data_IF_624164857324
#
_entry.id   IF_624164857324
#
_cell.length_a   1.000
_cell.length_b   1.000
_cell.length_c   1.000
_cell.angle_alpha   90.00
_cell.angle_beta   90.00
_cell.angle_gamma   90.00
#
_symmetry.space_group_name_H-M   'P 1'
#
loop_
_entity.id
_entity.type
_entity.pdbx_description
1 polymer ?
#
# COMPACT_ATOMS: atom_id res chain seq x y z
N UNK A 1 42.55 12.73 39.35
CA UNK A 1 42.33 14.05 38.41
C UNK A 1 41.06 14.42 38.08
N UNK A 2 39.73 14.32 38.86
CA UNK A 2 39.43 16.12 38.99
C UNK A 2 37.74 16.31 38.19
N UNK A 3 36.58 15.86 38.79
CA UNK A 3 35.95 16.21 39.63
C UNK A 3 35.46 17.51 39.18
N UNK A 4 34.30 18.12 39.28
CA UNK A 4 33.08 18.70 38.99
C UNK A 4 32.81 19.74 37.93
N UNK A 5 31.74 19.97 37.79
CA UNK A 5 30.19 20.25 38.54
C UNK A 5 29.35 20.61 37.69
N UNK A 6 27.69 20.56 37.40
CA UNK A 6 26.63 21.32 37.60
C UNK A 6 26.88 22.39 38.15
N UNK A 7 25.82 23.57 38.03
CA UNK A 7 25.16 24.59 39.02
C UNK A 7 23.44 23.89 38.68
N UNK A 8 22.80 23.84 40.34
CA UNK A 8 21.58 23.72 40.32
C UNK A 8 20.53 24.79 40.55
N UNK A 9 19.26 24.16 39.98
CA UNK A 9 18.05 25.16 40.48
C UNK A 9 18.09 25.17 41.95
N UNK A 10 17.46 26.50 42.22
CA UNK A 10 16.93 27.33 43.44
C UNK A 10 15.34 27.63 43.31
N UNK A 11 14.25 26.41 44.45
CA UNK A 11 13.10 26.85 44.54
C UNK A 11 13.17 27.46 46.19
N UNK A 12 12.20 28.04 47.05
CA UNK A 12 11.41 27.69 47.85
C UNK A 12 10.27 28.14 47.38
N UNK A 13 8.89 27.76 48.30
CA UNK A 13 8.34 27.06 48.63
C UNK A 13 7.08 27.37 49.40
N UNK A 14 6.10 26.29 49.39
CA UNK A 14 4.81 26.46 50.09
C UNK A 14 3.49 27.00 49.47
N UNK A 15 2.64 26.70 49.22
CA UNK A 15 1.64 26.10 50.03
C UNK A 15 0.29 26.38 50.52
N UNK A 16 -0.94 26.37 50.07
CA UNK A 16 -2.39 26.72 50.78
C UNK A 16 -2.59 27.88 49.70
N UNK A 17 -3.93 27.51 49.02
CA UNK A 17 -5.32 26.94 49.51
C UNK A 17 -6.07 28.30 50.22
N UNK A 18 -7.13 28.65 49.17
CA UNK A 18 -8.06 30.09 49.48
C UNK A 18 -8.70 30.77 48.13
N UNK A 19 -9.48 30.19 47.83
CA UNK A 19 -10.79 31.32 47.52
C UNK A 19 -11.33 31.96 48.67
N UNK A 20 -12.40 32.88 49.34
CA UNK A 20 -12.77 33.66 47.86
C UNK A 20 -12.13 35.06 48.54
N UNK A 21 -12.95 36.44 47.70
CA UNK A 21 -14.20 37.19 48.17
C UNK A 21 -13.89 38.23 47.36
N UNK A 22 -15.52 38.71 46.97
CA UNK A 22 -15.50 40.17 46.39
C UNK A 22 -15.66 41.35 47.38
N UNK A 23 -15.29 42.48 46.54
CA UNK A 23 -15.91 43.75 46.84
C UNK A 23 -15.54 44.95 46.20
N UNK A 24 -16.39 45.46 45.45
CA UNK A 24 -17.33 46.23 45.60
C UNK A 24 -17.07 48.22 45.91
N UNK A 25 -17.50 49.12 45.37
CA UNK A 25 -17.80 50.72 46.17
C UNK A 25 -18.09 51.34 44.46
N UNK A 26 -18.70 52.10 43.97
CA UNK A 26 -19.94 52.87 44.85
C UNK A 26 -20.88 53.18 43.91
N UNK A 27 -22.70 53.05 44.20
CA UNK A 27 -23.00 53.86 45.44
C UNK A 27 -24.40 54.20 44.77
N UNK A 28 -25.04 54.98 46.21
CA UNK A 28 -26.24 55.32 46.12
C UNK A 28 -27.66 54.59 46.46
N UNK A 29 -28.04 54.55 47.64
CA UNK A 29 -29.64 54.20 48.29
C UNK A 29 -30.23 55.45 48.15
N UNK A 30 -32.24 54.80 48.44
CA UNK A 30 -32.97 55.14 49.34
C UNK A 30 -34.03 54.42 49.27
N UNK A 31 -34.35 54.60 50.84
CA UNK A 31 -35.53 53.97 51.30
C UNK A 31 -36.77 53.25 50.39
N UNK A 32 -37.65 52.45 50.48
CA UNK A 32 -37.64 51.64 52.17
C UNK A 32 -39.26 51.39 52.56
N UNK A 33 -39.23 50.41 52.91
CA UNK A 33 -41.16 49.67 53.60
C UNK A 33 -42.42 49.80 52.16
N UNK A 34 -43.19 48.85 52.36
CA UNK A 34 -43.13 47.72 53.21
C UNK A 34 -44.88 47.54 53.02
N UNK A 35 -45.46 45.80 53.04
CA UNK A 35 -46.23 45.29 53.54
C UNK A 35 -47.86 45.20 52.57
N UNK A 36 -48.10 43.68 53.04
CA UNK A 36 -49.49 43.45 52.54
C UNK A 36 -50.34 43.03 51.35
N UNK A 37 -50.33 42.07 51.21
CA UNK A 37 -51.68 41.53 50.05
C UNK A 37 -53.21 41.57 50.66
N UNK A 38 -53.99 40.94 50.21
CA UNK A 38 -54.19 40.19 48.98
C UNK A 38 -55.47 40.42 47.73
N UNK A 39 -54.99 39.48 46.88
CA UNK A 39 -56.19 38.69 46.02
C UNK A 39 -57.02 39.39 44.80
N UNK A 40 -56.44 39.61 43.61
CA UNK A 40 -57.63 38.65 43.24
C UNK A 40 -58.34 39.67 42.04
N UNK A 41 -57.73 40.14 41.05
CA UNK A 41 -57.94 40.37 39.83
C UNK A 41 -57.19 41.43 38.68
N UNK A 42 -56.13 40.94 37.77
CA UNK A 42 -55.29 40.75 37.72
C UNK A 42 -54.06 40.13 36.58
N UNK A 43 -55.03 38.38 36.83
CA UNK A 43 -54.33 37.76 35.84
C UNK A 43 -54.37 37.55 34.50
N UNK A 44 -55.31 38.42 33.73
CA UNK A 44 -55.87 38.03 32.68
C UNK A 44 -55.06 39.12 31.81
N UNK A 45 -54.47 40.13 32.16
CA UNK A 45 -53.37 41.06 31.79
C UNK A 45 -52.14 40.94 31.64
N UNK A 46 -51.64 39.77 32.28
CA UNK A 46 -50.27 39.77 32.67
C UNK A 46 -50.30 38.28 31.35
N UNK A 47 -51.03 37.64 31.19
CA UNK A 47 -51.09 36.65 29.94
C UNK A 47 -50.95 37.13 28.58
N UNK A 48 -51.19 38.29 28.01
CA UNK A 48 -51.09 38.84 26.63
C UNK A 48 -49.12 39.34 26.65
N UNK A 49 -49.03 40.25 27.87
CA UNK A 49 -47.45 40.95 27.62
C UNK A 49 -46.21 39.57 28.05
N UNK A 50 -46.99 38.38 28.55
CA UNK A 50 -46.11 37.47 28.75
C UNK A 50 -45.81 37.08 27.25
N UNK A 51 -46.54 36.37 26.27
CA UNK A 51 -46.03 36.42 24.86
C UNK A 51 -45.75 37.29 24.33
N UNK A 52 -45.96 38.73 24.52
CA UNK A 52 -44.93 39.90 23.60
C UNK A 52 -43.44 39.53 24.35
N UNK A 53 -43.42 39.31 25.56
CA UNK A 53 -41.69 38.81 26.00
C UNK A 53 -41.12 38.05 25.40
N UNK A 54 -41.49 36.63 25.30
CA UNK A 54 -41.32 35.78 24.62
C UNK A 54 -40.80 35.58 23.56
N UNK A 55 -42.06 36.29 22.73
CA UNK A 55 -41.72 36.94 21.25
C UNK A 55 -40.34 37.68 20.78
N UNK A 56 -40.37 38.82 21.37
CA UNK A 56 -39.14 39.52 21.86
C UNK A 56 -37.62 39.04 22.11
N UNK A 57 -37.87 37.99 23.47
CA UNK A 57 -37.05 36.84 23.86
C UNK A 57 -36.40 36.26 22.75
N UNK A 58 -37.12 35.74 21.92
CA UNK A 58 -36.54 34.52 20.71
C UNK A 58 -36.22 35.71 19.21
N UNK A 59 -36.63 36.00 18.99
CA UNK A 59 -36.06 37.57 18.07
C UNK A 59 -34.66 38.02 18.50
N UNK A 60 -34.48 38.27 20.18
CA UNK A 60 -33.57 39.19 20.40
C UNK A 60 -32.13 37.43 19.87
N UNK A 61 -32.81 36.29 20.40
CA UNK A 61 -31.62 34.93 20.24
C UNK A 61 -31.01 34.89 18.95
N UNK A 62 -32.59 34.39 18.28
CA UNK A 62 -32.24 34.53 16.90
C UNK A 62 -31.11 35.47 16.20
N UNK A 63 -31.20 37.20 16.61
CA UNK A 63 -30.74 38.00 15.98
C UNK A 63 -29.40 37.87 16.42
N UNK A 64 -29.35 37.46 17.87
CA UNK A 64 -27.30 37.10 18.50
C UNK A 64 -27.12 36.19 18.56
N UNK A 65 -28.28 34.88 17.85
CA UNK A 65 -27.04 33.51 17.38
C UNK A 65 -27.34 33.87 15.53
N UNK A 66 -27.68 35.04 14.93
CA UNK A 66 -27.05 35.65 13.35
C UNK A 66 -26.15 36.71 13.67
N UNK A 67 -25.55 37.41 14.60
CA UNK A 67 -24.64 38.47 14.74
C UNK A 67 -23.47 38.13 15.33
N UNK A 68 -23.68 36.94 16.36
CA UNK A 68 -21.99 36.09 16.89
C UNK A 68 -22.18 34.93 17.15
N UNK A 69 -21.35 34.73 15.99
CA UNK A 69 -21.14 33.47 15.44
C UNK A 69 -20.07 33.17 14.49
N UNK A 70 -18.56 33.61 15.49
CA UNK A 70 -16.74 33.49 15.12
C UNK A 70 -17.09 32.15 14.61
N UNK A 71 -16.29 31.38 13.59
CA UNK A 71 -15.48 30.55 13.54
C UNK A 71 -15.94 29.51 12.19
N UNK A 72 -15.31 29.26 11.23
CA UNK A 72 -14.81 28.28 10.48
C UNK A 72 -15.62 28.00 9.28
N UNK A 73 -15.84 28.72 8.41
CA UNK A 73 -16.50 28.71 6.78
C UNK A 73 -15.32 28.60 5.92
N UNK A 74 -15.30 27.33 5.38
CA UNK A 74 -14.21 27.22 5.01
C UNK A 74 -13.34 25.54 4.28
N UNK A 75 -14.67 24.50 5.05
CA UNK A 75 -14.32 23.42 4.28
C UNK A 75 -16.05 22.44 4.73
N UNK A 76 -16.95 22.59 3.69
CA UNK A 76 -17.80 21.93 4.02
C UNK A 76 -18.30 21.18 2.19
N UNK A 77 -18.15 21.58 1.66
CA UNK A 77 -18.39 21.05 0.00
C UNK A 77 -17.89 19.92 -0.15
N UNK A 78 -16.39 19.36 0.11
CA UNK A 78 -15.42 18.37 0.05
C UNK A 78 -15.84 17.07 0.75
N UNK A 79 -15.66 17.60 2.05
CA UNK A 79 -15.75 16.47 3.32
C UNK A 79 -17.70 16.17 2.79
N UNK A 80 -18.72 16.74 2.58
CA UNK A 80 -19.75 15.75 2.37
C UNK A 80 -19.80 15.18 0.80
N UNK A 81 -19.13 15.87 0.08
CA UNK A 81 -19.28 15.02 -0.75
C UNK A 81 -18.29 13.80 -0.72
N UNK A 82 -16.96 13.48 0.42
CA UNK A 82 -16.21 12.51 0.48
C UNK A 82 -17.00 11.34 1.47
N UNK A 83 -17.85 11.93 2.25
CA UNK A 83 -18.96 11.20 3.46
C UNK A 83 -19.98 10.13 2.15
N UNK A 84 -20.29 11.22 1.01
CA UNK A 84 -21.61 10.65 0.39
C UNK A 84 -21.17 9.39 -0.73
N UNK A 85 -19.38 9.51 -1.30
CA UNK A 85 -18.97 8.43 -2.20
C UNK A 85 -18.26 7.26 -0.91
N UNK A 86 -18.14 7.66 -0.01
CA UNK A 86 -17.84 6.36 1.49
C UNK A 86 -19.31 5.89 1.48
N UNK A 87 -20.34 6.16 2.01
CA UNK A 87 -21.62 5.62 1.68
C UNK A 87 -22.23 5.21 0.44
N UNK A 88 -21.68 5.70 -0.80
CA UNK A 88 -22.56 4.76 -1.84
C UNK A 88 -21.66 3.87 -1.95
N UNK A 89 -20.43 3.99 -1.34
CA UNK A 89 -19.47 2.83 -1.93
C UNK A 89 -19.80 1.70 -0.76
N UNK A 90 -19.98 1.74 0.32
CA UNK A 90 -20.50 0.87 1.27
C UNK A 90 -21.83 0.16 1.07
N UNK A 91 -22.83 0.87 0.04
CA UNK A 91 -23.94 0.77 -0.33
C UNK A 91 -24.10 -0.50 -1.01
N UNK A 92 -23.05 -0.15 -2.66
CA UNK A 92 -22.45 -0.74 -3.23
C UNK A 92 -22.01 -2.15 -2.91
N UNK A 93 -20.34 -2.17 -2.08
CA UNK A 93 -20.29 -3.42 -1.18
C UNK A 93 -21.53 -3.99 -0.85
N UNK A 94 -22.51 -3.87 0.05
CA UNK A 94 -23.79 -4.78 0.91
C UNK A 94 -24.29 -4.89 -0.01
N UNK A 95 -24.71 -4.79 -1.41
CA UNK A 95 -25.33 -5.43 -2.40
C UNK A 95 -24.71 -6.28 -2.95
N UNK A 96 -23.56 -6.22 -2.90
CA UNK A 96 -22.47 -7.29 -3.98
C UNK A 96 -22.58 -8.70 -2.52
N UNK A 97 -22.66 -8.06 -1.16
CA UNK A 97 -22.45 -9.12 -0.04
C UNK A 97 -23.70 -10.34 0.04
N UNK A 98 -25.03 -9.54 -0.84
CA UNK A 98 -26.28 -10.15 -0.58
C UNK A 98 -26.51 -11.63 -1.37
N UNK A 99 -25.77 -11.72 -2.43
CA UNK A 99 -25.78 -12.32 -3.82
C UNK A 99 -24.69 -13.79 -2.60
N UNK A 100 -24.97 -13.83 -1.61
CA UNK A 100 -24.48 -15.69 -1.03
C UNK A 100 -24.99 -16.42 -1.39
N UNK A 101 -24.79 -17.28 -1.73
CA UNK A 101 -25.01 -18.79 -2.44
C UNK A 101 -25.30 -19.41 -1.67
N UNK A 102 -26.29 -20.06 -1.48
CA UNK A 102 -26.76 -20.66 0.07
C UNK A 102 -25.79 -21.88 0.17
N UNK A 103 -25.31 -22.54 -0.82
CA UNK A 103 -24.48 -23.84 -1.13
C UNK A 103 -22.77 -23.68 -0.31
N UNK A 104 -22.52 -22.23 0.55
CA UNK A 104 -21.28 -22.24 1.18
C UNK A 104 -21.29 -23.31 2.71
N UNK A 105 -22.64 -24.22 2.57
CA UNK A 105 -22.54 -24.74 3.58
C UNK A 105 -21.90 -26.20 3.76
N UNK A 106 -20.70 -26.41 4.57
CA UNK A 106 -20.21 -27.69 4.95
C UNK A 106 -19.09 -27.87 4.21
N UNK A 107 -17.89 -27.41 4.10
CA UNK A 107 -16.61 -28.27 3.76
C UNK A 107 -16.17 -28.98 4.56
N UNK A 108 -15.80 -30.28 4.57
CA UNK A 108 -15.50 -31.36 5.71
C UNK A 108 -14.06 -30.79 6.37
N UNK A 109 -14.22 -31.01 7.16
CA UNK A 109 -12.58 -31.37 8.06
C UNK A 109 -11.70 -32.40 7.04
N UNK A 110 -11.13 -31.81 6.31
CA UNK A 110 -10.21 -32.84 6.00
C UNK A 110 -8.88 -32.83 6.26
N UNK A 111 -8.75 -34.15 6.95
CA UNK A 111 -7.34 -34.26 7.76
C UNK A 111 -5.98 -33.56 7.68
N UNK A 112 -5.51 -33.51 8.58
CA UNK A 112 -3.69 -32.94 9.04
C UNK A 112 -3.08 -33.58 7.86
N UNK A 113 -2.24 -32.66 7.10
CA UNK A 113 -1.30 -32.96 6.42
C UNK A 113 -0.30 -33.94 7.18
N UNK A 114 -0.33 -35.71 7.09
CA UNK A 114 1.06 -36.16 7.61
C UNK A 114 2.00 -35.50 8.18
N UNK A 115 2.76 -35.20 9.04
CA UNK A 115 3.88 -34.37 9.34
C UNK A 115 4.98 -35.45 8.69
N UNK A 116 5.07 -36.63 8.18
CA UNK A 116 6.14 -37.38 8.01
C UNK A 116 6.07 -37.45 6.01
N UNK A 117 4.90 -36.84 5.83
CA UNK A 117 4.93 -36.70 4.35
C UNK A 117 5.69 -35.24 3.44
N UNK A 118 6.73 -35.26 2.97
CA UNK A 118 7.33 -33.93 2.61
C UNK A 118 6.41 -33.71 1.48
N UNK A 119 6.61 -32.17 1.69
CA UNK A 119 5.76 -31.78 0.47
C UNK A 119 6.33 -31.35 -0.81
N UNK A 120 5.50 -31.82 -1.72
CA UNK A 120 6.05 -31.49 -3.14
C UNK A 120 4.98 -30.34 -3.90
N UNK A 121 5.50 -29.44 -4.64
CA UNK A 121 4.84 -28.69 -5.49
C UNK A 121 3.91 -29.09 -7.05
N UNK A 122 4.37 -30.27 -7.47
CA UNK A 122 4.28 -31.49 -8.39
C UNK A 122 5.06 -32.06 -8.69
N UNK A 123 5.01 -33.14 -9.89
CA UNK A 123 5.18 -33.98 -10.46
C UNK A 123 7.22 -33.75 -10.30
N UNK A 124 7.83 -34.44 -10.08
CA UNK A 124 9.92 -34.00 -10.63
C UNK A 124 9.35 -33.73 -12.43
N UNK A 125 10.14 -32.57 -12.62
CA UNK A 125 10.90 -32.57 -14.39
C UNK A 125 12.10 -32.27 -13.94
N UNK A 126 12.53 -33.25 -15.09
CA UNK A 126 14.06 -32.77 -15.11
C UNK A 126 15.07 -32.31 -16.47
N UNK A 127 13.92 -31.77 -17.53
CA UNK A 127 14.11 -31.79 -18.91
C UNK A 127 13.53 -30.76 -18.97
N UNK A 128 12.89 -29.50 -18.65
CA UNK A 128 12.30 -28.40 -19.10
C UNK A 128 12.93 -27.65 -20.06
N UNK A 129 14.01 -27.12 -19.84
CA UNK A 129 14.82 -26.74 -20.86
C UNK A 129 14.69 -27.08 -22.17
N UNK A 130 14.49 -28.68 -22.13
CA UNK A 130 14.54 -29.49 -23.26
C UNK A 130 13.38 -29.39 -24.49
N UNK A 131 12.35 -29.37 -23.07
CA UNK A 131 10.89 -29.11 -23.53
C UNK A 131 10.60 -27.88 -23.77
N UNK A 132 10.82 -26.86 -23.67
CA UNK A 132 10.95 -25.35 -23.77
C UNK A 132 10.99 -25.00 -24.94
N UNK A 133 12.82 -25.53 -25.23
CA UNK A 133 13.49 -25.30 -26.57
C UNK A 133 12.54 -26.09 -27.78
N UNK A 134 12.05 -27.06 -27.71
CA UNK A 134 11.30 -27.74 -28.49
C UNK A 134 9.68 -26.85 -28.85
N UNK A 135 9.06 -26.77 -27.55
CA UNK A 135 7.64 -26.19 -27.97
C UNK A 135 8.67 -24.83 -28.63
N UNK A 136 9.41 -23.68 -28.31
CA UNK A 136 9.35 -22.42 -29.21
C UNK A 136 9.49 -22.74 -30.63
N UNK A 137 10.70 -24.00 -30.70
CA UNK A 137 10.81 -24.29 -32.25
C UNK A 137 9.28 -24.55 -33.24
N UNK A 138 8.50 -25.16 -32.69
CA UNK A 138 7.64 -25.78 -32.84
C UNK A 138 6.42 -24.22 -32.97
N UNK A 139 6.28 -23.25 -32.07
CA UNK A 139 5.38 -22.67 -32.17
C UNK A 139 5.90 -20.97 -32.23
N UNK A 140 6.43 -20.40 -33.51
CA UNK A 140 7.56 -19.20 -34.14
C UNK A 140 6.42 -17.97 -33.14
N UNK A 141 5.30 -18.15 -33.20
CA UNK A 141 4.07 -17.68 -33.36
C UNK A 141 4.48 -16.69 -31.94
N UNK A 142 4.66 -17.32 -30.86
CA UNK A 142 4.86 -17.19 -29.76
C UNK A 142 6.08 -16.93 -28.99
N UNK A 143 7.45 -15.97 -29.74
CA UNK A 143 8.47 -16.09 -29.32
C UNK A 143 8.47 -15.72 -27.95
N UNK A 144 9.75 -15.90 -27.22
CA UNK A 144 10.28 -15.53 -26.05
C UNK A 144 10.74 -13.83 -25.85
N UNK A 145 11.07 -13.77 -27.35
CA UNK A 145 11.39 -11.82 -27.15
C UNK A 145 10.90 -11.45 -28.54
N UNK A 146 10.74 -10.61 -27.52
CA UNK A 146 9.55 -9.34 -29.00
C UNK A 146 10.73 -8.31 -28.95
N UNK A 147 10.77 -7.96 -30.55
CA UNK A 147 11.52 -6.50 -30.53
C UNK A 147 12.81 -6.57 -29.85
N UNK A 148 13.51 -7.39 -29.73
CA UNK A 148 14.51 -7.63 -28.77
C UNK A 148 14.58 -7.27 -27.40
N UNK A 149 13.20 -7.71 -26.66
CA UNK A 149 12.70 -7.59 -25.38
C UNK A 149 12.50 -9.16 -24.99
N UNK A 150 12.81 -9.38 -24.16
CA UNK A 150 12.57 -10.76 -23.55
C UNK A 150 11.11 -10.53 -22.78
N UNK A 151 10.11 -11.67 -23.05
CA UNK A 151 8.82 -11.37 -22.87
C UNK A 151 8.67 -11.83 -21.56
N UNK A 152 7.57 -10.59 -20.78
CA UNK A 152 7.81 -10.40 -19.25
C UNK A 152 6.16 -11.02 -19.14
N UNK A 153 5.72 -11.66 -17.78
CA UNK A 153 4.27 -11.88 -17.29
C UNK A 153 4.27 -11.17 -15.98
N UNK A 154 3.99 -10.18 -15.74
CA UNK A 154 3.58 -9.55 -14.52
C UNK A 154 2.35 -10.49 -13.75
N UNK A 155 3.08 -11.03 -12.40
CA UNK A 155 2.02 -11.66 -11.50
C UNK A 155 1.41 -10.85 -10.43
N UNK A 156 0.58 -10.65 -9.96
CA UNK A 156 0.04 -9.97 -8.42
C UNK A 156 -1.38 -11.14 -8.06
N UNK A 157 -1.74 -10.99 -7.28
CA UNK A 157 -2.87 -11.48 -6.74
C UNK A 157 -3.77 -11.04 -5.00
N UNK A 158 -4.69 -11.39 -4.95
CA UNK A 158 -5.06 -11.48 -3.12
C UNK A 158 -5.74 -12.30 -3.25
N UNK A 159 -6.41 -12.90 -1.70
CA UNK A 159 -7.54 -13.57 -1.47
C UNK A 159 -8.43 -13.55 -2.53
N UNK A 160 -9.69 -14.38 -2.25
CA UNK A 160 -10.59 -14.63 -3.02
C UNK A 160 -11.40 -14.06 -2.18
N UNK A 161 -11.40 -14.23 -1.22
CA UNK A 161 -12.68 -13.60 0.04
C UNK A 161 -12.60 -11.86 0.25
N UNK A 162 -13.86 -11.12 0.39
CA UNK A 162 -13.66 -9.68 0.45
C UNK A 162 -12.85 -9.17 1.85
N UNK A 163 -11.99 -7.98 1.62
CA UNK A 163 -10.92 -7.83 2.82
C UNK A 163 -11.72 -7.57 4.36
N UNK A 164 -11.14 -8.09 5.14
CA UNK A 164 -11.39 -8.08 6.50
C UNK A 164 -11.84 -6.78 6.61
N UNK A 165 -10.88 -5.31 6.63
CA UNK A 165 -11.40 -4.17 6.29
C UNK A 165 -12.07 -3.84 4.92
N UNK A 166 -13.18 -3.66 5.10
CA UNK A 166 -13.86 -3.26 3.45
C UNK A 166 -12.75 -2.66 2.90
N UNK A 167 -12.14 -1.42 3.01
CA UNK A 167 -11.59 -0.43 2.22
C UNK A 167 -10.58 -0.79 2.25
N UNK A 168 -10.17 -2.22 1.99
CA UNK A 168 -8.47 -2.73 1.68
C UNK A 168 -8.99 -3.63 0.19
N UNK A 169 -10.37 -3.52 0.06
CA UNK A 169 -10.89 -4.03 -1.64
C UNK A 169 -10.57 -2.89 -2.43
N UNK A 170 -11.09 -1.50 -2.28
CA UNK A 170 -10.58 -0.37 -2.82
C UNK A 170 -9.03 -0.41 -2.93
N UNK A 171 -8.50 -0.30 -2.04
CA UNK A 171 -6.68 -0.30 -2.50
C UNK A 171 -6.31 -1.40 -3.40
N UNK A 172 -7.10 -2.71 -3.25
CA UNK A 172 -6.66 -3.95 -4.02
C UNK A 172 -7.26 -3.40 -5.23
N UNK A 173 -7.73 -2.58 -5.81
CA UNK A 173 -8.68 -1.99 -6.70
C UNK A 173 -7.28 -0.84 -7.25
N UNK A 174 -7.19 -0.20 -6.61
CA UNK A 174 -6.31 0.78 -6.98
C UNK A 174 -5.00 0.26 -7.37
N UNK A 175 -4.73 -0.98 -6.35
CA UNK A 175 -3.58 -1.04 -7.00
C UNK A 175 -3.19 -1.88 -8.49
N UNK A 176 -3.95 -3.00 -8.80
CA UNK A 176 -4.05 -3.86 -10.12
C UNK A 176 -4.13 -2.51 -11.02
N UNK A 177 -5.16 -1.70 -11.22
CA UNK A 177 -5.26 -0.33 -11.71
C UNK A 177 -3.88 0.39 -12.11
N UNK A 178 -2.79 0.59 -10.76
CA UNK A 178 -1.56 0.60 -11.34
C UNK A 178 -0.89 -0.23 -11.60
N UNK A 179 -0.83 -1.13 -11.59
CA UNK A 179 0.21 -2.35 -12.39
C UNK A 179 -0.71 -2.45 -14.11
N UNK A 180 -2.04 -2.34 -14.24
CA UNK A 180 -2.46 -2.09 -15.52
C UNK A 180 -1.87 -1.36 -16.55
N UNK A 181 -2.24 -0.20 -15.42
CA UNK A 181 -1.85 1.80 -16.61
C UNK A 181 0.13 0.89 -16.75
N UNK A 182 1.28 0.51 -15.95
CA UNK A 182 2.23 0.37 -15.85
C UNK A 182 2.07 -0.70 -17.45
N UNK A 183 1.62 -1.98 -16.80
CA UNK A 183 2.35 -3.20 -18.10
C UNK A 183 1.46 -2.47 -19.38
N UNK A 184 0.34 -2.24 -19.40
CA UNK A 184 0.05 -1.58 -20.87
C UNK A 184 0.87 -0.31 -21.36
N UNK A 185 1.79 -0.10 -20.45
CA UNK A 185 2.29 1.15 -21.29
C UNK A 185 3.69 0.04 -21.70
N UNK A 186 4.08 -0.55 -20.63
CA UNK A 186 5.75 -1.25 -21.63
C UNK A 186 5.31 -2.30 -22.11
N UNK A 187 4.17 -3.03 -22.99
CA UNK A 187 4.32 -3.83 -23.08
C UNK A 187 4.02 -5.42 -22.39
N UNK A 188 3.53 -5.11 -21.02
CA UNK A 188 3.73 -6.86 -20.17
C UNK A 188 2.10 -7.71 -20.19
N UNK A 189 2.65 -8.69 -20.05
CA UNK A 189 0.77 -9.12 -19.95
C UNK A 189 0.48 -9.54 -18.20
N UNK A 190 -0.41 -9.00 -17.61
CA UNK A 190 -0.45 -9.64 -15.98
C UNK A 190 -1.63 -10.73 -16.03
N UNK A 191 -1.26 -11.41 -15.01
CA UNK A 191 -2.40 -12.53 -14.45
C UNK A 191 -2.67 -11.91 -13.09
N UNK A 192 -3.73 -11.83 -12.50
CA UNK A 192 -4.15 -11.44 -11.22
C UNK A 192 -4.78 -12.67 -10.57
N UNK A 193 -4.35 -13.18 -10.15
CA UNK A 193 -4.65 -14.50 -9.12
C UNK A 193 -5.69 -13.93 -7.65
N UNK A 194 -6.74 -14.93 -8.11
CA UNK A 194 -7.84 -14.99 -6.88
C UNK A 194 -7.94 -16.13 -6.32
N UNK A 195 -7.29 -17.27 -6.91
CA UNK A 195 -7.45 -18.97 -6.57
C UNK A 195 -6.61 -19.41 -5.30
N UNK A 196 -6.97 -20.11 -4.37
CA UNK A 196 -6.20 -20.74 -3.71
C UNK A 196 -5.55 -22.32 -4.68
N UNK A 197 -4.84 -22.37 -5.04
CA UNK A 197 -4.25 -23.64 -6.14
C UNK A 197 -4.01 -24.70 -5.02
N UNK A 198 -3.29 -24.31 -4.10
CA UNK A 198 -2.54 -25.04 -2.67
C UNK A 198 -3.32 -24.63 -1.71
N UNK A 199 -4.37 -26.06 -0.79
CA UNK A 199 -4.78 -25.68 0.58
C UNK A 199 -4.07 -25.55 1.44
N UNK A 200 -2.26 -25.94 1.22
CA UNK A 200 -1.16 -26.12 2.26
C UNK A 200 -0.62 -25.05 2.09
N UNK A 201 -0.32 -24.29 0.93
CA UNK A 201 0.51 -22.92 0.66
C UNK A 201 -0.12 -21.75 0.34
N UNK A 202 -1.01 -21.73 1.80
CA UNK A 202 -1.51 -20.39 1.71
C UNK A 202 -0.73 -18.86 2.45
N UNK A 203 -1.83 -18.30 2.42
CA UNK A 203 -0.86 -16.77 2.55
C UNK A 203 0.35 -16.10 1.37
N UNK A 204 1.29 -15.75 2.16
CA UNK A 204 2.36 -15.19 1.26
C UNK A 204 2.82 -16.10 0.28
N UNK A 205 2.72 -17.40 0.54
CA UNK A 205 3.42 -18.73 0.33
C UNK A 205 2.71 -19.34 -1.06
N UNK A 206 1.80 -18.23 -1.05
CA UNK A 206 0.30 -19.35 -2.01
C UNK A 206 0.87 -18.75 -3.91
N UNK A 207 2.30 -17.82 -3.98
CA UNK A 207 2.69 -17.46 -5.19
C UNK A 207 3.56 -18.87 -5.71
N UNK A 208 4.04 -19.52 -4.56
CA UNK A 208 4.78 -20.55 -5.16
C UNK A 208 4.46 -21.42 -6.38
N UNK A 209 2.97 -22.45 -6.19
CA UNK A 209 2.35 -22.99 -6.93
C UNK A 209 1.70 -22.03 -8.10
N UNK A 210 1.51 -21.06 -8.07
CA UNK A 210 1.08 -20.14 -9.07
C UNK A 210 2.10 -19.82 -10.25
N UNK A 211 3.23 -19.58 -9.52
CA UNK A 211 4.58 -19.35 -10.10
C UNK A 211 5.17 -20.49 -11.02
N UNK A 212 5.14 -21.35 -10.39
CA UNK A 212 5.13 -22.87 -11.54
C UNK A 212 4.09 -23.37 -12.31
N UNK A 213 3.14 -23.37 -11.87
CA UNK A 213 1.56 -22.99 -12.80
C UNK A 213 2.21 -22.28 -14.12
N UNK A 214 2.50 -21.15 -13.91
CA UNK A 214 2.29 -20.44 -15.15
C UNK A 214 3.70 -20.38 -16.08
N UNK A 215 5.03 -21.11 -14.94
CA UNK A 215 6.27 -21.78 -15.92
C UNK A 215 5.72 -22.08 -17.22
N UNK A 216 4.36 -23.13 -16.59
CA UNK A 216 4.77 -24.91 -17.12
C UNK A 216 3.89 -24.49 -18.12
N UNK A 217 2.69 -23.31 -18.08
CA UNK A 217 1.94 -23.05 -18.86
C UNK A 217 1.73 -22.01 -19.96
N UNK A 218 2.73 -21.45 -19.44
CA UNK A 218 3.42 -20.34 -20.70
C UNK A 218 4.67 -20.46 -20.85
N UNK A 219 4.85 -21.78 -21.94
CA UNK A 219 6.46 -21.54 -22.45
C UNK A 219 7.36 -20.42 -22.99
N UNK A 220 6.16 -19.81 -23.68
CA UNK A 220 6.90 -18.48 -24.42
C UNK A 220 7.64 -17.17 -23.49
N UNK A 221 6.63 -17.41 -22.09
CA UNK A 221 7.47 -16.34 -21.26
C UNK A 221 8.42 -16.40 -21.03
N UNK A 222 9.36 -15.61 -21.19
CA UNK A 222 10.87 -15.69 -20.43
C UNK A 222 11.09 -15.27 -18.98
N UNK A 223 10.46 -14.81 -18.22
CA UNK A 223 10.41 -14.17 -16.93
C UNK A 223 8.64 -13.82 -16.33
N UNK A 224 8.75 -14.83 -15.62
CA UNK A 224 7.64 -13.94 -14.45
C UNK A 224 8.15 -12.99 -13.40
N UNK A 225 7.31 -12.27 -13.45
CA UNK A 225 7.43 -10.91 -12.38
C UNK A 225 6.00 -11.31 -11.44
N UNK A 226 6.59 -11.60 -10.68
CA UNK A 226 5.82 -11.23 -9.21
C UNK A 226 6.19 -10.12 -8.49
N UNK A 227 4.97 -9.53 -7.93
CA UNK A 227 4.75 -8.76 -7.66
C UNK A 227 3.60 -8.67 -6.05
N UNK A 228 3.67 -7.87 -5.46
CA UNK A 228 2.80 -8.34 -4.54
C UNK A 228 1.57 -7.20 -4.41
N UNK A 229 0.51 -7.26 -3.87
CA UNK A 229 -0.57 -6.54 -3.99
C UNK A 229 -0.35 -5.55 -3.09
N UNK A 230 0.38 -4.92 -2.52
CA UNK A 230 0.62 -4.10 -1.57
C UNK A 230 2.01 -3.05 -2.36
N UNK A 231 2.34 -3.65 -3.45
CA UNK A 231 3.37 -2.90 -4.28
C UNK A 231 2.76 -2.03 -4.88
N UNK A 232 3.22 -0.64 -5.19
CA UNK A 232 3.14 -0.14 -6.07
C UNK A 232 4.18 0.56 -7.23
N UNK A 233 4.12 0.84 -8.43
CA UNK A 233 4.73 1.60 -9.70
C UNK A 233 4.35 2.71 -9.04
N UNK A 234 5.71 3.74 -8.84
CA UNK A 234 6.16 4.61 -8.93
C UNK A 234 6.75 5.45 -9.92
N UNK A 235 7.07 5.08 -10.74
CA UNK A 235 8.14 5.40 -11.70
C UNK A 235 7.43 4.45 -13.03
N UNK A 236 6.80 5.10 -13.57
CA UNK A 236 5.67 4.87 -14.89
C UNK A 236 6.70 4.78 -16.04
N UNK A 237 7.56 5.64 -16.23
CA UNK A 237 8.78 5.38 -17.30
C UNK A 237 9.62 4.66 -17.08
N UNK A 238 10.41 4.10 -16.02
CA UNK A 238 11.36 3.22 -15.96
C UNK A 238 11.02 1.97 -16.71
N UNK A 239 12.52 1.20 -17.30
CA UNK A 239 12.49 0.08 -17.55
C UNK A 239 13.21 -0.70 -17.20
N UNK A 240 13.12 -2.01 -16.38
CA UNK A 240 13.52 -2.70 -15.99
C UNK A 240 14.92 -3.11 -16.98
N UNK A 241 16.03 -3.21 -16.93
CA UNK A 241 17.13 -2.91 -17.80
C UNK A 241 17.78 -5.02 -17.52
N UNK A 242 16.51 -5.32 -18.24
CA UNK A 242 16.86 -7.05 -18.46
C UNK A 242 18.00 -7.36 -19.11
N UNK A 243 18.90 -6.97 -19.92
CA UNK A 243 20.31 -7.05 -20.30
C UNK A 243 21.65 -7.05 -19.57
N UNK A 244 21.49 -6.82 -18.15
CA UNK A 244 22.03 -6.71 -16.93
C UNK A 244 21.80 -7.96 -16.74
N UNK A 245 20.66 -8.46 -16.67
CA UNK A 245 20.69 -9.90 -15.57
C UNK A 245 20.07 -11.57 -17.00
N UNK A 246 21.33 -10.80 -18.17
CA UNK A 246 21.01 -12.20 -18.62
C UNK A 246 21.71 -13.67 -18.38
N UNK A 247 22.55 -13.61 -17.65
CA UNK A 247 22.95 -14.54 -16.99
C UNK A 247 22.81 -15.13 -15.65
N UNK A 248 21.63 -14.56 -15.29
CA UNK A 248 20.49 -15.01 -13.76
C UNK A 248 19.55 -15.50 -14.05
N UNK A 249 18.93 -16.20 -13.68
CA UNK A 249 17.93 -16.37 -12.93
C UNK A 249 16.57 -16.28 -12.11
N UNK A 250 17.50 -15.74 -11.30
CA UNK A 250 16.44 -15.03 -10.25
C UNK A 250 17.31 -13.21 -10.33
N UNK A 251 16.34 -12.25 -10.14
CA UNK A 251 16.35 -10.53 -9.97
C UNK A 251 15.53 -10.36 -8.57
N UNK A 252 15.69 -10.29 -7.63
CA UNK A 252 15.48 -9.67 -6.16
C UNK A 252 16.15 -8.54 -5.46
N UNK A 253 15.52 -7.74 -5.40
CA UNK A 253 16.29 -6.70 -4.44
C UNK A 253 16.42 -6.67 -3.09
N UNK A 254 17.47 -6.17 -2.86
CA UNK A 254 18.01 -6.17 -1.33
C UNK A 254 19.91 -5.61 -1.33
N UNK A 255 20.50 -5.97 -0.22
CA UNK A 255 21.57 -5.61 0.23
C UNK A 255 22.70 -6.06 0.77
N UNK A 256 23.67 -6.09 -0.11
CA UNK A 256 24.32 -7.79 0.14
C UNK A 256 25.18 -7.34 1.49
N UNK A 257 25.68 -6.35 2.09
CA UNK A 257 26.18 -6.34 3.33
C UNK A 257 25.10 -7.06 4.50
N UNK A 258 23.61 -6.50 4.21
CA UNK A 258 22.79 -7.28 4.82
C UNK A 258 22.62 -8.46 5.04
N UNK A 259 22.70 -9.48 3.63
CA UNK A 259 22.66 -10.61 3.38
C UNK A 259 24.21 -11.55 3.80
N UNK A 260 25.08 -11.14 3.15
CA UNK A 260 26.20 -11.93 3.24
C UNK A 260 26.74 -11.34 4.86
N UNK A 261 26.98 -10.28 5.04
CA UNK A 261 27.59 -9.76 6.41
C UNK A 261 26.57 -10.49 7.68
N UNK A 262 25.69 -9.89 7.75
CA UNK A 262 24.62 -9.34 8.71
C UNK A 262 23.75 -10.58 8.60
N UNK A 263 23.36 -11.41 7.77
CA UNK A 263 22.33 -12.39 7.57
C UNK A 263 21.05 -12.22 7.75
N UNK A 264 20.57 -10.78 8.09
CA UNK A 264 19.36 -10.00 7.88
C UNK A 264 18.25 -10.52 7.52
N UNK A 265 17.14 -10.73 8.29
CA UNK A 265 15.73 -11.25 7.19
C UNK A 265 15.40 -10.12 6.48
N UNK A 266 15.48 -9.33 6.55
CA UNK A 266 15.04 -8.05 5.33
C UNK A 266 16.43 -7.74 4.52
N UNK A 267 17.39 -8.77 4.31
CA UNK A 267 18.23 -8.40 3.10
C UNK A 267 17.90 -8.22 1.68
N UNK A 268 16.65 -9.02 1.73
CA UNK A 268 16.02 -9.40 -0.07
C UNK A 268 14.69 -9.25 0.20
N UNK A 269 14.10 -8.34 -0.36
CA UNK A 269 12.07 -8.65 0.12
C UNK A 269 11.95 -9.11 -1.51
N UNK A 270 10.88 -10.56 -1.09
CA UNK A 270 10.28 -11.33 -2.06
C UNK A 270 8.58 -10.59 -2.43
N UNK A 271 8.79 -9.54 -2.71
CA UNK A 271 7.60 -9.13 -2.76
C UNK A 271 7.75 -8.14 -4.08
N UNK A 272 8.83 -8.06 -5.01
CA UNK A 272 8.94 -8.13 -5.86
C UNK A 272 10.35 -8.25 -6.82
N UNK A 273 10.24 -9.52 -7.44
CA UNK A 273 10.81 -9.83 -7.47
C UNK A 273 10.98 -10.92 -9.58
N UNK A 274 11.97 -10.82 -10.50
CA UNK A 274 11.75 -11.88 -11.51
C UNK A 274 12.84 -12.76 -11.77
N UNK A 275 11.60 -13.89 -12.06
CA UNK A 275 12.39 -15.36 -12.12
C UNK A 275 12.06 -16.08 -13.36
N UNK A 276 13.12 -16.38 -13.98
CA UNK A 276 13.65 -16.97 -15.43
C UNK A 276 12.61 -18.27 -15.86
N UNK A 277 11.95 -18.62 -16.99
CA UNK A 277 11.06 -19.69 -17.01
C UNK A 277 12.62 -20.68 -17.60
N UNK A 278 12.66 -21.57 -16.85
CA UNK A 278 14.19 -22.64 -16.88
C UNK A 278 14.04 -23.60 -15.87
N UNK A 279 14.37 -24.56 -16.32
CA UNK A 279 15.13 -25.92 -15.12
C UNK A 279 15.27 -25.67 -13.65
N UNK A 280 16.21 -24.49 -13.97
CA UNK A 280 16.88 -24.08 -12.57
C UNK A 280 15.97 -23.39 -11.55
N UNK A 281 14.92 -22.21 -12.18
CA UNK A 281 13.60 -21.93 -11.28
C UNK A 281 12.71 -23.27 -10.97
N UNK A 282 12.45 -23.87 -11.45
CA UNK A 282 11.61 -25.05 -11.04
C UNK A 282 12.01 -25.48 -10.02
N UNK A 283 13.90 -25.89 -9.95
CA UNK A 283 14.52 -26.87 -8.83
C UNK A 283 14.67 -25.87 -7.78
N UNK A 284 14.68 -24.16 -7.46
CA UNK A 284 14.56 -23.15 -6.64
C UNK A 284 13.27 -23.39 -6.01
N UNK A 285 12.46 -23.24 -7.20
CA UNK A 285 10.78 -23.57 -6.56
C UNK A 285 9.95 -25.30 -5.66
N UNK A 286 11.14 -26.10 -5.64
CA UNK A 286 11.01 -27.28 -4.83
C UNK A 286 11.80 -26.52 -3.57
N UNK A 287 13.19 -26.54 -3.65
CA UNK A 287 13.60 -26.23 -2.48
C UNK A 287 13.57 -25.51 -1.68
N UNK A 288 12.41 -24.18 -2.23
CA UNK A 288 12.27 -23.15 -1.41
C UNK A 288 10.75 -23.47 -0.69
N UNK A 289 9.37 -23.86 -1.41
CA UNK A 289 8.42 -24.84 -0.81
C UNK A 289 7.95 -25.74 0.53
N UNK A 290 9.47 -26.41 1.06
CA UNK A 290 9.29 -27.32 2.51
C UNK A 290 9.08 -26.57 3.80
N UNK A 291 9.35 -25.21 3.90
CA UNK A 291 8.97 -24.62 4.83
C UNK A 291 7.52 -23.76 4.71
N UNK A 292 6.92 -24.02 4.04
CA UNK A 292 5.97 -23.16 3.46
C UNK A 292 4.40 -24.15 3.82
N UNK A 293 4.02 -25.27 3.75
CA UNK A 293 3.03 -26.00 4.32
C UNK A 293 2.59 -25.17 5.74
N UNK A 294 1.15 -25.00 5.97
CA UNK A 294 0.58 -24.52 6.86
C UNK A 294 0.83 -24.99 8.69
N UNK A 295 0.83 -24.79 9.85
CA UNK A 295 0.45 -26.07 10.65
C UNK A 295 2.10 -26.20 11.29
N UNK A 296 1.99 -27.16 12.14
CA UNK A 296 3.21 -27.60 12.83
C UNK A 296 4.45 -27.45 11.92
N UNK A 297 4.56 -27.44 10.20
CA UNK A 297 5.62 -27.32 9.76
C UNK A 297 6.19 -26.47 9.15
N UNK A 298 5.44 -25.29 9.03
CA UNK A 298 5.71 -23.80 9.31
C UNK A 298 5.33 -23.41 10.59
N UNK A 299 5.43 -23.46 11.32
CA UNK A 299 5.24 -23.02 12.72
C UNK A 299 6.97 -23.55 13.04
N UNK A 300 7.19 -24.47 12.80
CA UNK A 300 9.09 -25.19 13.27
C UNK A 300 10.34 -24.87 12.55
N UNK A 301 9.70 -24.76 11.19
CA UNK A 301 10.92 -23.79 10.50
C UNK A 301 10.34 -22.37 10.59
N UNK A 302 9.85 -21.81 11.07
CA UNK A 302 9.58 -20.14 11.83
C UNK A 302 10.77 -20.02 12.71
N UNK A 303 10.89 -21.56 13.84
CA UNK A 303 11.60 -20.78 15.12
C UNK A 303 12.83 -21.19 14.30
N UNK A 304 13.29 -21.79 13.58
CA UNK A 304 14.96 -22.29 12.71
C UNK A 304 14.95 -20.84 11.78
N UNK A 305 13.97 -20.16 11.01
CA UNK A 305 14.26 -19.01 10.65
C UNK A 305 14.62 -17.85 11.97
N UNK A 306 13.85 -18.02 12.70
CA UNK A 306 14.26 -17.02 13.70
C UNK A 306 15.52 -17.06 14.69
N UNK A 307 15.87 -18.50 14.51
CA UNK A 307 17.50 -18.96 14.60
C UNK A 307 18.59 -18.36 14.12
N UNK A 308 17.96 -18.78 12.90
CA UNK A 308 19.25 -18.33 11.77
C UNK A 308 19.73 -16.44 11.73
N UNK A 309 18.38 -16.33 11.33
CA UNK A 309 18.52 -14.71 10.56
C UNK A 309 18.56 -13.84 11.78
N UNK A 310 19.27 -12.60 11.67
CA UNK A 310 19.67 -11.67 12.30
C UNK A 310 18.51 -11.00 12.61
N UNK A 311 17.64 -10.33 13.44
CA UNK A 311 16.50 -9.26 13.61
C UNK A 311 15.15 -10.04 13.19
N UNK A 312 15.05 -11.10 13.01
CA UNK A 312 13.67 -11.80 12.82
C UNK A 312 13.13 -12.31 13.94
N UNK A 313 11.71 -11.15 14.16
CA UNK A 313 11.01 -11.64 14.82
C UNK A 313 10.10 -13.25 14.93
N UNK A 314 9.90 -13.49 16.44
CA UNK A 314 9.14 -15.10 16.23
C UNK A 314 7.86 -14.88 16.06
N UNK A 315 7.80 -15.68 14.77
CA UNK A 315 6.34 -15.66 13.78
C UNK A 315 6.97 -17.34 12.74
N UNK A 316 5.51 -17.59 12.66
CA UNK A 316 5.66 -18.43 11.48
C UNK A 316 6.60 -18.21 10.37
N UNK A 317 6.97 -19.21 9.88
CA UNK A 317 7.86 -19.18 8.39
C UNK A 317 7.32 -18.83 7.42
N UNK A 318 7.91 -17.56 6.97
CA UNK A 318 8.08 -16.58 5.56
C UNK A 318 8.73 -17.05 4.33
N UNK A 319 7.95 -17.03 3.49
CA UNK A 319 8.63 -16.70 1.98
C UNK A 319 9.93 -16.16 2.20
N UNK A 320 10.03 -14.77 2.17
CA UNK A 320 11.66 -13.88 2.54
C UNK A 320 12.48 -14.67 2.82
N UNK A 321 12.42 -14.75 4.35
CA UNK A 321 13.48 -15.76 5.35
C UNK A 321 13.39 -17.00 4.72
N UNK A 322 12.53 -17.85 4.12
CA UNK A 322 12.89 -19.33 3.56
C UNK A 322 14.11 -19.28 2.31
N UNK A 323 13.85 -18.05 1.58
CA UNK A 323 14.73 -17.87 0.85
C UNK A 323 16.05 -17.20 1.01
N UNK A 324 15.36 -16.33 1.40
CA UNK A 324 17.46 -15.77 2.71
C UNK A 324 18.04 -17.14 3.22
N UNK A 325 17.36 -17.89 3.55
CA UNK A 325 17.93 -18.94 4.43
C UNK A 325 18.57 -19.98 3.65
N UNK A 326 17.45 -20.77 2.45
CA UNK A 326 18.16 -21.34 1.44
C UNK A 326 19.46 -20.59 0.88
N UNK A 327 19.55 -19.57 0.15
CA UNK A 327 20.51 -18.85 -0.32
C UNK A 327 21.79 -18.49 0.55
N UNK A 328 21.81 -18.65 1.54
CA UNK A 328 22.96 -18.77 2.42
C UNK A 328 23.63 -20.14 2.92
N UNK A 329 22.50 -20.69 2.86
CA UNK A 329 22.65 -22.06 3.83
C UNK A 329 23.36 -23.32 2.68
N UNK A 330 22.51 -22.65 1.45
CA UNK A 330 23.47 -23.47 -0.04
C UNK A 330 23.38 -22.33 -1.25
N UNK A 331 24.83 -21.42 -0.90
CA UNK A 331 25.23 -20.77 -1.39
C UNK A 331 25.52 -21.36 -2.69
N UNK A 332 26.45 -22.24 -2.76
CA UNK A 332 27.27 -22.57 -4.04
C UNK A 332 26.36 -23.38 -4.77
N UNK A 333 25.24 -23.84 -4.25
CA UNK A 333 24.23 -24.14 -5.36
C UNK A 333 22.82 -22.89 -6.43
N UNK A 334 23.24 -21.78 -5.51
CA UNK A 334 22.07 -20.94 -5.90
C UNK A 334 22.58 -19.47 -6.28
N UNK A 335 23.59 -19.03 -5.55
CA UNK A 335 23.61 -17.94 -5.69
C UNK A 335 24.27 -17.47 -7.07
N UNK A 336 25.10 -18.47 -7.69
CA UNK A 336 25.65 -17.65 -9.13
C UNK A 336 24.50 -17.48 -9.93
N UNK A 337 23.29 -17.95 -9.93
CA UNK A 337 22.13 -17.34 -10.98
C UNK A 337 21.10 -16.17 -9.79
N UNK A 338 21.50 -16.00 -8.53
CA UNK A 338 21.17 -14.96 -8.48
C UNK A 338 21.83 -13.67 -8.46
N UNK A 339 20.83 -12.48 -8.91
CA UNK A 339 20.89 -11.00 -8.81
C UNK A 339 20.47 -10.29 -7.92
N UNK A 340 21.43 -9.93 -6.59
CA UNK A 340 20.69 -9.19 -6.28
C UNK A 340 20.99 -7.32 -6.29
N UNK A 341 19.75 -6.89 -6.84
CA UNK A 341 19.50 -6.08 -6.89
C UNK A 341 19.43 -4.51 -6.32
N UNK A 342 20.51 -3.33 -6.50
CA UNK A 342 20.62 -2.66 -5.13
C UNK A 342 20.73 -0.98 -5.87
N UNK A 343 20.74 -1.21 -7.53
CA UNK A 343 21.12 0.56 -8.26
C UNK A 343 19.73 1.34 -8.49
N UNK A 344 18.10 0.25 -8.33
CA UNK A 344 16.85 1.12 -8.29
C UNK A 344 15.98 0.26 -7.17
N UNK A 345 14.78 0.69 -7.06
CA UNK A 345 14.22 0.15 -6.23
C UNK A 345 13.35 -1.00 -7.05
N UNK A 346 13.49 -2.22 -6.98
CA UNK A 346 12.58 -2.57 -7.84
C UNK A 346 11.66 -3.18 -6.40
N UNK A 347 12.29 -3.25 -5.15
CA UNK A 347 11.18 -3.23 -4.03
C UNK A 347 11.69 -2.06 -3.41
N UNK A 348 10.75 -1.19 -3.01
CA UNK A 348 11.13 -0.11 -1.89
C UNK A 348 10.55 0.41 -1.06
N UNK A 349 11.17 0.81 0.06
CA UNK A 349 10.44 0.73 1.45
C UNK A 349 9.73 1.86 1.93
N UNK A 350 8.30 2.15 2.18
CA UNK A 350 7.17 3.00 1.62
C UNK A 350 7.90 4.48 2.62
N UNK A 351 8.21 3.51 4.03
CA UNK A 351 8.60 5.01 5.01
C UNK A 351 9.50 5.80 4.43
N UNK A 352 10.55 5.30 3.92
CA UNK A 352 11.44 6.16 3.79
C UNK A 352 11.69 7.15 1.99
N UNK A 353 10.09 6.91 1.37
CA UNK A 353 10.27 7.37 0.27
C UNK A 353 8.79 8.25 -0.03
N UNK A 354 7.67 7.86 0.49
CA UNK A 354 6.53 8.47 0.28
C UNK A 354 6.43 10.32 1.23
N UNK A 355 7.19 10.64 2.03
CA UNK A 355 7.49 11.58 2.25
C UNK A 355 8.16 12.74 1.73
N UNK A 356 8.99 12.16 0.60
CA UNK A 356 9.98 12.63 -0.26
C UNK A 356 9.22 12.77 -1.36
N UNK A 357 7.85 12.85 -2.16
CA UNK A 357 7.18 12.75 -3.26
C UNK A 357 7.03 14.03 -3.84
N UNK A 358 6.90 15.27 -3.11
CA UNK A 358 6.95 16.63 -3.19
C UNK A 358 8.43 16.98 -3.45
N UNK A 359 9.31 16.60 -2.64
CA UNK A 359 10.64 16.91 -3.08
C UNK A 359 11.35 16.38 -4.63
N UNK A 360 10.95 14.85 -4.43
CA UNK A 360 11.14 13.91 -6.10
C UNK A 360 10.59 15.09 -7.42
N UNK A 361 9.42 15.56 -6.98
CA UNK A 361 8.08 16.15 -8.01
C UNK A 361 8.75 17.59 -8.32
N UNK A 362 9.60 18.29 -7.30
CA UNK A 362 10.16 19.61 -7.54
C UNK A 362 11.76 19.37 -8.20
N UNK A 363 12.67 18.01 -7.74
CA UNK A 363 14.15 18.44 -8.44
C UNK A 363 14.11 17.41 -8.97
N UNK A 364 13.18 16.32 -9.21
CA UNK A 364 13.77 15.32 -10.86
C UNK A 364 12.25 14.99 -11.65
N UNK A 365 12.55 13.92 -12.19
CA UNK A 365 11.92 13.44 -13.43
C UNK A 365 11.85 11.70 -13.02
N UNK A 366 10.64 11.09 -13.62
CA UNK A 366 10.43 9.97 -13.74
C UNK A 366 11.18 9.38 -14.94
N UNK A 367 11.73 8.10 -14.82
CA UNK A 367 12.59 7.36 -15.62
C UNK A 367 13.97 6.67 -15.11
N UNK A 368 14.08 7.31 -13.77
CA UNK A 368 15.37 7.27 -12.79
C UNK A 368 15.22 5.66 -11.83
N UNK A 369 14.28 5.31 -11.46
CA UNK A 369 13.98 4.29 -10.64
C UNK A 369 14.47 3.94 -9.17
N UNK A 370 15.35 4.98 -8.61
CA UNK A 370 15.99 5.13 -7.92
C UNK A 370 15.38 5.91 -6.82
N UNK A 371 16.57 6.62 -5.84
CA UNK A 371 16.12 7.35 -4.53
C UNK A 371 15.60 8.88 -5.05
N UNK A 372 15.89 9.24 -6.55
CA UNK A 372 15.54 10.69 -6.62
C UNK A 372 13.81 10.18 -7.68
N UNK A 373 13.08 9.00 -7.83
CA UNK A 373 12.10 8.70 -8.54
C UNK A 373 11.96 6.89 -8.05
N UNK A 374 11.55 6.74 -6.92
CA UNK A 374 11.49 5.60 -7.00
C UNK A 374 10.64 4.51 -7.97
N UNK A 375 11.18 3.37 -8.21
CA UNK A 375 10.18 2.49 -9.13
C UNK A 375 9.27 1.66 -8.44
N UNK A 376 9.46 0.80 -7.67
CA UNK A 376 8.48 0.71 -6.82
C UNK A 376 8.28 1.16 -5.40
N UNK A 377 7.28 1.50 -4.51
CA UNK A 377 6.65 1.46 -3.57
C UNK A 377 6.24 0.64 -2.85
N UNK A 378 6.66 -0.29 -1.75
CA UNK A 378 6.01 -1.23 -1.77
C UNK A 378 5.78 -1.22 0.25
N UNK A 379 4.41 -1.02 0.42
CA UNK A 379 3.66 -0.75 2.00
C UNK A 379 4.04 -2.14 3.27
N UNK A 380 4.68 -2.46 2.65
CA UNK A 380 5.42 -3.68 3.56
C UNK A 380 4.97 -3.01 5.15
N UNK A 381 3.92 -4.11 5.90
CA UNK A 381 3.88 -4.29 7.19
C UNK A 381 2.04 -3.75 6.97
N UNK A 382 1.80 -2.57 6.31
CA UNK A 382 0.51 -2.09 6.67
C UNK A 382 -0.95 -2.88 6.10
N UNK A 383 -0.78 -4.26 5.36
CA UNK A 383 -1.78 -5.19 5.54
C UNK A 383 -2.98 -5.05 4.91
N UNK A 384 -3.29 -4.23 3.99
CA UNK A 384 -4.60 -2.93 3.97
C UNK A 384 -5.88 -4.14 4.15
N UNK A 385 -5.84 -5.49 3.26
CA UNK A 385 -7.19 -6.19 3.36
C UNK A 385 -6.91 -7.16 4.57
N UNK A 386 -6.32 -7.05 5.60
CA UNK A 386 -5.84 -8.03 6.57
C UNK A 386 -6.33 -7.11 7.61
N UNK A 387 -6.43 -8.09 9.01
CA UNK A 387 -7.25 -7.62 10.41
C UNK A 387 -6.18 -7.31 11.51
N UNK A 388 -4.52 -7.33 11.20
CA UNK A 388 -3.45 -6.79 11.54
C UNK A 388 -2.74 -6.30 11.06
N UNK A 389 -2.31 -4.84 11.39
CA UNK A 389 -0.83 -3.84 10.67
C UNK A 389 0.05 -3.68 11.67
N UNK A 390 1.15 -3.70 11.25
CA UNK A 390 2.17 -3.61 11.92
C UNK A 390 2.32 -1.99 12.02
N UNK A 391 1.40 -1.29 11.17
CA UNK A 391 1.65 0.46 11.19
C UNK A 391 0.08 1.05 11.58
N UNK A 392 0.08 1.76 11.65
CA UNK A 392 -1.08 2.75 12.29
C UNK A 392 -1.96 2.67 10.49
N UNK A 393 -3.19 2.08 10.17
CA UNK A 393 -3.95 2.30 9.48
C UNK A 393 -4.08 3.70 8.69
N UNK A 394 -4.64 4.59 9.17
CA UNK A 394 -4.24 5.74 8.96
C UNK A 394 -3.36 6.47 7.96
N UNK A 395 -2.09 5.97 8.59
CA UNK A 395 -0.94 5.97 7.85
C UNK A 395 -0.89 5.67 6.91
N UNK A 396 -0.88 4.45 6.73
CA UNK A 396 -0.69 3.12 5.56
C UNK A 396 -1.81 3.50 4.72
N UNK A 397 -2.99 4.01 4.58
CA UNK A 397 -4.03 4.55 3.77
C UNK A 397 -3.55 5.74 3.26
N UNK A 398 -3.33 6.94 3.82
CA UNK A 398 -2.62 7.86 3.63
C UNK A 398 -1.58 8.20 2.42
N UNK A 399 -0.86 7.30 2.98
CA UNK A 399 0.43 7.19 2.01
C UNK A 399 0.53 6.13 0.32
N UNK A 400 -0.52 5.21 0.87
CA UNK A 400 -1.04 4.44 -0.57
C UNK A 400 -1.62 5.25 -1.62
N UNK A 401 -2.36 5.97 -0.93
CA UNK A 401 -3.38 7.38 -1.82
C UNK A 401 -2.17 8.62 -2.86
N UNK A 402 -1.42 8.81 -1.26
CA UNK A 402 -0.29 9.77 -2.72
C UNK A 402 0.91 8.57 -3.28
N UNK A 403 1.16 7.28 -2.98
CA UNK A 403 1.91 6.76 -3.80
C UNK A 403 0.95 6.36 -5.09
N UNK A 404 -0.12 6.10 -5.03
CA UNK A 404 -1.61 5.93 -6.58
C UNK A 404 -1.53 7.07 -6.91
N UNK A 405 -1.50 8.35 -6.54
CA UNK A 405 -1.69 9.79 -7.25
C UNK A 405 -0.10 10.46 -7.59
N UNK A 406 0.83 9.75 -7.11
CA UNK A 406 2.29 10.27 -7.54
C UNK A 406 2.90 9.62 -8.88
N UNK A 407 2.04 8.03 -9.26
CA UNK A 407 2.13 7.21 -10.26
C UNK A 407 0.92 7.65 -11.52
N UNK A 408 -0.50 7.68 -10.71
CA UNK A 408 -1.31 8.24 -11.89
C UNK A 408 -1.53 9.66 -11.92
N UNK A 409 -0.56 10.64 -11.64
CA UNK A 409 -0.63 11.92 -12.26
C UNK A 409 0.61 11.65 -13.57
N UNK A 410 1.52 10.65 -13.79
CA UNK A 410 2.46 10.60 -14.93
C UNK A 410 1.50 9.94 -16.02
N UNK A 411 0.44 8.94 -15.86
CA UNK A 411 -0.18 8.38 -16.64
C UNK A 411 -1.60 9.72 -17.43
N UNK A 412 -2.07 10.56 -16.21
CA UNK A 412 -3.42 11.29 -16.18
C UNK A 412 -2.47 12.60 -17.32
N UNK A 413 -1.65 12.73 -17.12
CA UNK A 413 -0.27 13.86 -17.29
C UNK A 413 -0.33 13.53 -19.10
N UNK A 414 -0.99 12.10 -19.90
CA UNK A 414 -0.88 12.18 -21.03
C UNK A 414 -2.03 12.79 -21.58
N UNK A 415 -3.25 12.63 -20.86
CA UNK A 415 -4.41 13.04 -21.27
C UNK A 415 -4.61 14.59 -20.81
N UNK A 416 -3.50 15.19 -20.57
CA UNK A 416 -3.89 16.94 -19.87
C UNK A 416 -4.43 16.69 -18.18
N UNK A 417 -4.55 15.93 -17.70
CA UNK A 417 -4.78 16.04 -16.64
C UNK A 417 -3.69 15.82 -15.38
N UNK A 418 -4.28 16.47 -14.25
CA UNK A 418 -3.24 16.12 -12.97
C UNK A 418 -4.29 15.65 -11.72
N UNK A 419 -4.11 15.02 -10.45
CA UNK A 419 -4.54 14.85 -9.24
C UNK A 419 -4.15 16.55 -8.98
N UNK A 420 -5.22 17.18 -7.98
CA UNK A 420 -5.22 18.37 -7.43
C UNK A 420 -4.16 18.37 -6.25
N UNK A 421 -3.67 17.87 -5.61
CA UNK A 421 -2.27 17.41 -4.61
C UNK A 421 -2.24 15.29 -4.67
N UNK A 422 -1.41 14.86 -4.11
CA UNK A 422 -1.19 13.66 -3.86
C UNK A 422 -1.92 12.76 -2.80
N UNK A 423 -2.52 13.36 -2.08
CA UNK A 423 -3.91 12.99 -1.38
C UNK A 423 -5.12 13.54 -2.02
N UNK A 424 -5.24 13.69 -2.72
CA UNK A 424 -7.34 14.35 -3.35
C UNK A 424 -7.15 13.60 -4.71
N UNK A 425 -8.13 12.77 -4.69
CA UNK A 425 -8.64 12.03 -5.50
C UNK A 425 -9.14 12.94 -6.97
N UNK A 426 -9.32 14.23 -6.74
CA UNK A 426 -10.01 15.52 -7.62
C UNK A 426 -8.62 15.58 -8.35
N UNK A 427 -9.09 15.72 -9.64
CA UNK A 427 -8.08 16.04 -11.17
C UNK A 427 -8.40 17.27 -11.27
N UNK A 428 -7.28 18.10 -11.77
CA UNK A 428 -7.37 19.70 -12.68
C UNK A 428 -6.86 19.19 -13.52
N UNK A 429 -7.23 20.17 -14.66
CA UNK A 429 -6.42 20.16 -16.31
C UNK A 429 -5.87 20.80 -15.65
N UNK A 430 -4.46 20.63 -16.80
CA UNK A 430 -3.25 21.08 -17.07
C UNK A 430 -2.53 21.45 -18.61
N UNK A 431 -3.93 21.66 -19.32
CA UNK A 431 -3.42 22.44 -20.62
C UNK A 431 -4.99 22.58 -20.97
N UNK A 432 -5.16 23.49 -22.35
CA UNK A 432 -6.33 23.90 -22.64
C UNK A 432 -6.75 22.85 -23.82
N UNK A 433 -8.14 22.93 -23.78
CA UNK A 433 -8.35 21.56 -24.73
C UNK A 433 -7.67 22.39 -26.38
N UNK A 434 -7.95 21.29 -27.19
CA UNK A 434 -7.40 21.69 -28.63
C UNK A 434 -8.07 20.94 -29.80
N UNK A 435 -8.75 21.61 -30.68
CA UNK A 435 -9.40 20.89 -32.13
C UNK A 435 -8.03 20.09 -32.86
N UNK A 436 -7.34 20.33 -32.67
CA UNK A 436 -5.92 19.80 -33.12
C UNK A 436 -4.79 18.88 -32.01
N UNK A 437 -5.27 17.56 -31.65
CA UNK A 437 -5.03 17.25 -30.42
C UNK A 437 -3.62 16.20 -31.38
N UNK A 438 -3.47 16.08 -32.40
CA UNK A 438 -2.63 15.57 -32.99
C UNK A 438 -1.29 16.32 -33.25
N UNK A 439 -0.95 17.66 -33.04
CA UNK A 439 0.14 17.85 -33.82
C UNK A 439 1.12 18.28 -32.34
N UNK A 440 0.61 17.88 -31.50
CA UNK A 440 1.44 17.96 -30.01
C UNK A 440 1.39 16.64 -29.39
N UNK A 441 1.98 15.03 -30.28
CA UNK A 441 1.58 14.23 -29.68
C UNK A 441 3.20 13.98 -29.02
N UNK A 442 4.12 14.24 -29.92
CA UNK A 442 5.57 13.83 -29.80
C UNK A 442 6.02 14.54 -28.24
N UNK A 443 5.14 15.98 -27.99
CA UNK A 443 5.30 16.89 -26.52
C UNK A 443 4.91 16.13 -25.36
N UNK A 444 4.06 15.66 -25.74
CA UNK A 444 2.97 14.82 -24.66
C UNK A 444 2.93 13.52 -24.20
N UNK A 445 3.35 13.08 -25.35
CA UNK A 445 3.47 11.27 -25.10
C UNK A 445 4.72 10.70 -24.33
N UNK A 446 4.42 10.27 -23.48
CA UNK A 446 5.66 9.95 -22.55
C UNK A 446 6.25 8.34 -23.37
N UNK A 447 5.56 7.69 -24.21
CA UNK A 447 5.80 6.64 -24.90
C UNK A 447 6.76 7.06 -25.86
N UNK A 448 6.64 8.74 -26.39
CA UNK A 448 7.68 8.36 -27.00
C UNK A 448 8.54 9.44 -27.02
N UNK A 449 8.76 10.21 -25.42
CA UNK A 449 10.10 11.25 -25.32
C UNK A 449 11.32 10.64 -25.51
N UNK A 450 12.29 11.10 -26.10
CA UNK A 450 13.58 10.91 -26.67
C UNK A 450 14.06 11.06 -24.90
N UNK A 451 14.91 10.26 -24.18
CA UNK A 451 16.10 10.00 -23.84
C UNK A 451 16.63 11.61 -23.91
N UNK A 452 16.38 12.31 -23.22
CA UNK A 452 17.51 13.76 -23.34
C UNK A 452 18.74 13.26 -22.40
N UNK A 453 19.62 12.43 -24.01
CA UNK A 453 21.00 12.52 -23.32
C UNK A 453 21.61 13.76 -23.12
N UNK A 454 21.78 14.48 -22.21
CA UNK A 454 22.35 15.80 -22.16
C UNK A 454 24.01 15.42 -21.91
N UNK A 455 24.77 16.11 -22.75
CA UNK A 455 25.96 15.34 -22.98
C UNK A 455 26.50 16.48 -21.82
N UNK A 456 27.19 15.15 -20.91
CA UNK A 456 28.21 15.54 -19.79
C UNK A 456 29.18 16.43 -20.36
N UNK A 457 29.08 17.41 -20.11
CA UNK A 457 30.75 18.25 -20.28
C UNK A 457 31.32 18.72 -18.80
#
# INVERSE_FOLDING_TARGET
>A
MGQDGSPAHKRPSGSGGGLPTTTLTNGGGRGGRGGLLPRGRQMQKTFNNIKITILCGFVTILVLRGTIGVGNLGSSSADAVNQNIIEETNRILAEIRSDSDPTDLDEPQEGDMNPNATYVLGPKITDWDSQRKVWLNQNPEFPSTVNGKARILLLTGSPPKPCDNPIGDHYLLKSVKNKIDYCRLHGIEIVYNMAHLDKELAGYWAKLPMIRRLMLSHPEVEWIWWMDSDALFTDILFQIPLARYQKHNLVIHGYPDLLFDQKSWIALNTGSFLLRNCQWSLDLLDAWAPMGPKGPIRDEAGKVLTAYLKGRPAFEADDQSALIYLLLSQKDTWMEKVFVENQYYLHGFWEGLVDRYEEMIEKYHPGLGDERWPFVTHFVGCKPCGSYADYAVERCLKSMERAFNFADNQVLKLYGFSHRGLLSPKIKRIRNETVTPLEFVDKFDIRRTPVETKPQN
#
